data_IF_266657392925
#
_entry.id   IF_266657392925
#
_cell.length_a   1.000
_cell.length_b   1.000
_cell.length_c   1.000
_cell.angle_alpha   90.00
_cell.angle_beta   90.00
_cell.angle_gamma   90.00
#
_symmetry.space_group_name_H-M   'P 1'
#
loop_
_entity.id
_entity.type
_entity.pdbx_description
1 polymer ?
#
# COMPACT_ATOMS: atom_id res chain seq x y z
N UNK A 1 68.61 1.61 -25.98
CA UNK A 1 68.13 1.42 -24.68
C UNK A 1 67.64 0.80 -24.37
N UNK A 2 68.22 -0.27 -23.09
CA UNK A 2 67.83 -1.45 -22.89
C UNK A 2 66.93 -1.63 -22.20
N UNK A 3 66.48 -2.95 -21.63
CA UNK A 3 64.96 -3.32 -20.61
C UNK A 3 64.27 -4.58 -21.19
N UNK A 4 64.75 -5.78 -20.66
CA UNK A 4 64.11 -6.82 -20.28
C UNK A 4 63.10 -6.92 -19.46
N UNK A 5 61.80 -8.05 -20.10
CA UNK A 5 61.21 -8.98 -19.10
C UNK A 5 60.61 -8.17 -17.29
N UNK A 6 59.21 -9.07 -17.40
CA UNK A 6 59.17 -10.19 -16.39
C UNK A 6 57.67 -10.12 -16.40
N UNK A 7 57.06 -12.11 -16.21
CA UNK A 7 56.17 -12.16 -15.52
C UNK A 7 56.19 -12.22 -13.75
N UNK A 8 55.27 -12.16 -13.28
CA UNK A 8 55.34 -13.02 -12.06
C UNK A 8 53.55 -12.40 -11.68
N UNK A 9 52.99 -13.84 -11.08
CA UNK A 9 52.44 -14.22 -10.04
C UNK A 9 51.95 -12.93 -8.58
N UNK A 10 51.16 -12.09 -8.24
CA UNK A 10 51.07 -12.04 -7.19
C UNK A 10 49.65 -12.00 -6.82
N UNK A 11 48.71 -12.63 -5.87
CA UNK A 11 47.44 -12.66 -4.96
C UNK A 11 48.17 -11.38 -4.08
N UNK A 12 46.98 -10.47 -4.03
CA UNK A 12 46.47 -9.89 -2.94
C UNK A 12 45.15 -9.76 -3.09
N UNK A 13 44.84 -10.05 -1.64
CA UNK A 13 43.18 -10.26 -1.30
C UNK A 13 42.43 -8.85 -0.85
N UNK A 14 41.18 -8.47 -0.79
CA UNK A 14 40.44 -7.67 -0.20
C UNK A 14 40.61 -6.05 -0.37
N UNK A 15 39.25 -5.89 -1.40
CA UNK A 15 38.38 -4.75 -0.31
C UNK A 15 37.97 -4.00 -1.80
N UNK A 16 36.51 -4.88 -2.23
CA UNK A 16 36.05 -4.20 -3.30
C UNK A 16 34.87 -3.83 -2.32
N UNK A 17 34.63 -2.57 -1.93
CA UNK A 17 33.33 -2.16 -1.29
C UNK A 17 32.42 -2.06 -2.42
N UNK A 18 31.17 -2.31 -1.92
CA UNK A 18 29.72 -2.88 -2.44
C UNK A 18 29.37 -1.31 -2.97
N UNK A 19 29.25 -1.23 -4.38
CA UNK A 19 28.92 -0.20 -4.91
C UNK A 19 27.35 -0.53 -4.52
N UNK A 20 26.61 0.28 -3.75
CA UNK A 20 24.72 0.91 -3.39
C UNK A 20 24.69 1.96 -4.47
N UNK A 21 23.71 1.53 -5.91
CA UNK A 21 23.34 2.06 -6.46
C UNK A 21 21.78 2.70 -5.45
N UNK A 22 22.68 3.79 -4.84
CA UNK A 22 21.10 4.91 -4.46
C UNK A 22 20.48 4.87 -5.57
N UNK A 23 19.25 4.55 -5.18
CA UNK A 23 18.21 5.37 -6.36
C UNK A 23 17.92 7.00 -6.13
N UNK A 24 18.23 7.18 -7.36
CA UNK A 24 17.88 8.70 -7.90
C UNK A 24 16.98 9.49 -6.66
N UNK A 25 15.74 9.07 -6.67
CA UNK A 25 14.66 9.24 -5.72
C UNK A 25 14.82 8.96 -4.09
N UNK A 26 16.04 8.43 -3.53
CA UNK A 26 16.49 8.44 -2.42
C UNK A 26 17.34 9.78 -1.66
N UNK A 27 17.69 10.09 -2.99
CA UNK A 27 18.71 11.70 -2.98
C UNK A 27 17.81 12.68 -2.96
N UNK A 28 16.46 12.85 -3.61
CA UNK A 28 15.93 13.79 -3.62
C UNK A 28 14.64 13.78 -2.09
N UNK A 29 14.30 12.58 -2.13
CA UNK A 29 14.00 12.43 -0.22
C UNK A 29 15.10 12.93 0.64
N UNK A 30 16.47 12.41 0.50
CA UNK A 30 17.40 13.22 1.68
C UNK A 30 17.10 14.34 1.72
N UNK A 31 17.56 15.14 0.57
CA UNK A 31 17.95 16.22 0.36
C UNK A 31 17.03 17.56 0.65
N UNK A 32 15.08 16.83 0.20
CA UNK A 32 14.83 17.68 0.67
C UNK A 32 14.16 17.36 2.74
N UNK A 33 14.65 16.57 2.92
CA UNK A 33 14.83 16.27 4.29
C UNK A 33 15.53 17.23 5.39
N UNK A 34 16.58 17.44 4.60
CA UNK A 34 17.57 18.23 5.20
C UNK A 34 17.46 20.06 4.93
N UNK A 35 16.70 19.87 4.20
CA UNK A 35 16.41 21.50 3.79
C UNK A 35 15.11 21.85 4.62
N UNK A 36 13.97 20.55 4.60
CA UNK A 36 13.20 20.55 5.71
C UNK A 36 14.13 20.95 7.27
N UNK A 37 14.72 20.57 7.63
CA UNK A 37 15.56 20.42 8.79
C UNK A 37 16.27 21.63 9.12
N UNK A 38 16.79 22.49 8.12
CA UNK A 38 17.31 23.94 8.15
C UNK A 38 16.28 25.06 8.16
N UNK A 39 15.30 24.94 7.36
CA UNK A 39 14.14 25.69 7.44
C UNK A 39 13.57 25.77 9.31
N UNK A 40 13.60 24.63 9.61
CA UNK A 40 12.72 24.22 11.23
C UNK A 40 13.77 24.84 12.11
N UNK A 41 15.40 24.76 12.27
CA UNK A 41 15.95 25.31 12.81
C UNK A 41 16.10 26.41 12.48
N UNK A 42 15.89 27.29 11.49
CA UNK A 42 15.83 29.01 11.32
C UNK A 42 14.56 29.62 12.24
N UNK A 43 13.64 28.66 11.61
CA UNK A 43 12.06 29.09 12.52
C UNK A 43 11.88 29.29 13.92
N UNK A 44 12.81 27.97 14.58
CA UNK A 44 12.59 27.84 16.38
C UNK A 44 13.17 29.45 16.51
N UNK A 45 14.83 29.52 15.53
CA UNK A 45 15.67 30.50 16.22
C UNK A 45 14.72 31.68 15.81
N UNK A 46 14.24 32.39 15.13
CA UNK A 46 13.07 33.84 14.92
C UNK A 46 11.67 33.38 15.44
N UNK A 47 11.21 32.67 16.04
CA UNK A 47 10.00 32.08 16.59
C UNK A 47 10.54 31.20 17.97
N UNK A 48 11.13 31.83 19.13
CA UNK A 48 11.10 30.54 20.18
C UNK A 48 9.83 30.55 20.62
N UNK A 49 8.81 31.29 20.63
CA UNK A 49 7.61 31.22 21.79
C UNK A 49 6.28 30.47 20.73
N UNK A 50 6.71 30.00 19.95
CA UNK A 50 5.78 29.39 18.76
C UNK A 50 5.82 27.86 19.08
N UNK A 51 4.91 26.92 19.08
CA UNK A 51 4.78 25.29 19.20
C UNK A 51 5.36 25.01 18.08
N UNK A 52 5.60 23.94 18.23
CA UNK A 52 6.10 22.90 17.42
C UNK A 52 5.74 22.79 16.10
N UNK A 53 3.95 22.36 16.52
CA UNK A 53 3.37 22.15 14.96
C UNK A 53 3.03 23.51 13.90
N UNK A 54 3.21 24.90 15.20
CA UNK A 54 3.16 26.23 14.10
C UNK A 54 4.45 26.33 13.60
N UNK A 55 5.68 25.78 14.01
CA UNK A 55 6.72 25.66 13.05
C UNK A 55 6.86 24.77 12.12
N UNK A 56 6.52 23.82 12.11
CA UNK A 56 6.25 22.57 11.23
C UNK A 56 5.29 23.35 9.81
N UNK A 57 4.10 23.52 10.10
CA UNK A 57 3.30 24.38 9.56
C UNK A 57 3.50 25.82 8.80
N UNK A 58 4.69 26.41 9.08
CA UNK A 58 5.92 27.44 8.83
C UNK A 58 6.82 26.86 7.94
N UNK A 59 7.11 25.25 8.02
CA UNK A 59 8.42 25.09 7.71
C UNK A 59 7.73 24.76 5.96
N UNK A 60 6.53 24.01 6.01
CA UNK A 60 5.66 23.60 5.09
C UNK A 60 5.05 24.31 4.38
N UNK A 61 4.85 25.69 4.54
CA UNK A 61 4.31 26.73 3.76
C UNK A 61 5.26 27.78 3.24
N UNK A 62 6.54 27.66 3.60
CA UNK A 62 7.67 27.92 3.56
C UNK A 62 8.43 27.69 1.61
N UNK A 63 8.63 25.89 2.12
CA UNK A 63 8.63 25.20 0.90
C UNK A 63 7.68 25.28 -0.33
N UNK A 64 6.13 25.24 0.01
CA UNK A 64 5.16 24.97 -0.93
C UNK A 64 5.36 26.78 -1.69
N UNK A 65 5.75 27.88 -0.79
CA UNK A 65 5.59 28.70 -1.66
C UNK A 65 6.78 28.88 -2.69
N UNK A 66 7.55 28.42 -2.47
CA UNK A 66 8.37 28.30 -3.38
C UNK A 66 9.10 27.76 -4.53
N UNK A 67 7.85 26.53 -4.23
CA UNK A 67 8.00 25.66 -5.86
C UNK A 67 7.19 26.96 -7.03
N UNK A 68 7.38 26.14 -8.14
CA UNK A 68 7.15 27.02 -9.62
C UNK A 68 5.55 26.19 -9.90
N UNK A 69 4.24 27.16 -9.56
CA UNK A 69 2.73 27.41 -9.91
C UNK A 69 2.72 27.48 -11.20
N UNK A 70 1.86 26.18 -11.21
CA UNK A 70 1.08 26.19 -12.41
C UNK A 70 -0.36 27.70 -13.19
N UNK A 71 -0.49 27.81 -14.28
CA UNK A 71 -1.30 28.65 -14.08
C UNK A 71 -2.74 28.61 -13.27
N UNK A 72 -3.17 27.34 -13.47
CA UNK A 72 -4.33 26.75 -12.74
C UNK A 72 -4.33 27.34 -11.55
N UNK A 73 -3.30 27.33 -10.71
CA UNK A 73 -3.47 27.33 -9.35
C UNK A 73 -3.86 28.89 -8.97
N UNK A 74 -3.28 29.72 -10.01
CA UNK A 74 -3.56 31.01 -9.68
C UNK A 74 -4.95 31.18 -9.87
N UNK A 75 -5.84 30.78 -11.05
CA UNK A 75 -7.11 30.86 -11.21
C UNK A 75 -7.69 30.55 -9.76
N UNK A 76 -7.83 28.79 -9.47
CA UNK A 76 -8.29 28.73 -8.21
C UNK A 76 -7.76 29.00 -7.00
N UNK A 77 -6.82 29.64 -6.46
CA UNK A 77 -6.32 30.75 -5.89
C UNK A 77 -7.38 31.73 -5.66
N UNK A 78 -7.59 32.29 -6.96
CA UNK A 78 -8.37 33.70 -6.77
C UNK A 78 -9.94 33.55 -6.83
N UNK A 79 -10.34 32.61 -7.60
CA UNK A 79 -11.86 32.21 -6.78
C UNK A 79 -11.96 31.92 -5.14
N UNK A 80 -10.70 31.09 -4.92
CA UNK A 80 -10.95 30.56 -3.45
C UNK A 80 -11.27 31.91 -2.64
N UNK A 81 -9.83 32.85 -2.68
CA UNK A 81 -10.02 34.27 -2.29
C UNK A 81 -11.63 35.19 -2.16
N UNK A 82 -12.00 34.92 -3.26
CA UNK A 82 -13.39 35.83 -3.40
C UNK A 82 -14.40 34.85 -3.03
N UNK A 83 -14.37 33.69 -2.61
CA UNK A 83 -15.13 33.05 -1.94
C UNK A 83 -15.36 32.65 -0.90
N UNK A 84 -14.02 33.68 0.07
CA UNK A 84 -13.69 33.34 1.40
C UNK A 84 -13.16 31.97 2.22
N UNK A 85 -12.55 30.99 0.97
CA UNK A 85 -12.05 30.00 0.84
C UNK A 85 -11.20 29.86 1.42
N UNK A 86 -10.06 30.87 1.40
CA UNK A 86 -8.62 31.10 1.98
C UNK A 86 -7.71 30.67 1.13
N UNK A 87 -6.62 30.71 1.45
CA UNK A 87 -5.00 30.53 0.61
C UNK A 87 -4.65 28.98 1.27
N UNK A 88 -4.97 28.80 -0.56
CA UNK A 88 -4.69 27.09 -0.79
C UNK A 88 -3.65 25.95 -0.35
N UNK A 89 -1.98 26.91 -0.01
CA UNK A 89 -0.74 26.46 0.38
C UNK A 89 -0.85 26.82 1.91
N UNK A 90 -1.86 28.09 2.66
CA UNK A 90 -2.02 27.59 4.09
C UNK A 90 -2.69 26.45 4.54
N UNK A 91 -3.96 26.45 3.57
CA UNK A 91 -4.79 24.94 3.85
C UNK A 91 -4.01 23.93 3.95
N UNK A 92 -3.43 23.38 2.84
CA UNK A 92 -2.36 22.45 2.41
C UNK A 92 -1.39 22.21 3.51
N UNK A 93 -0.72 23.32 3.76
CA UNK A 93 0.11 23.17 5.00
C UNK A 93 0.01 22.74 6.29
N UNK A 94 -1.32 23.41 6.49
CA UNK A 94 -1.79 22.59 8.08
C UNK A 94 -2.48 21.55 7.79
N UNK A 95 -3.29 21.03 6.72
CA UNK A 95 -3.66 19.68 6.92
C UNK A 95 -2.47 18.85 6.89
N UNK A 96 -1.52 19.41 6.20
CA UNK A 96 -0.11 18.00 6.18
C UNK A 96 0.81 18.23 7.31
N UNK A 97 0.65 19.24 8.10
CA UNK A 97 1.38 19.41 9.48
C UNK A 97 0.06 17.95 10.59
N UNK A 98 -0.93 18.84 10.17
CA UNK A 98 -1.88 17.60 10.94
C UNK A 98 -1.83 16.47 10.73
N UNK A 99 -1.51 15.90 9.77
CA UNK A 99 -1.64 14.74 9.29
C UNK A 99 0.09 14.49 9.62
N UNK A 100 1.05 15.00 9.55
CA UNK A 100 2.08 14.74 10.14
C UNK A 100 2.40 14.14 12.03
N UNK A 101 1.67 15.02 12.15
CA UNK A 101 1.38 14.87 13.93
C UNK A 101 0.65 13.56 14.38
N UNK A 102 -0.40 13.60 13.54
CA UNK A 102 -1.13 12.40 13.82
C UNK A 102 -0.35 10.85 13.33
N UNK A 103 0.54 10.94 12.18
CA UNK A 103 1.47 10.06 12.61
C UNK A 103 2.37 9.77 13.24
N UNK A 104 2.84 10.83 13.96
CA UNK A 104 3.46 10.94 15.15
C UNK A 104 3.00 10.52 16.36
N UNK A 105 1.95 10.48 16.26
CA UNK A 105 0.52 9.75 17.58
C UNK A 105 0.82 8.55 17.09
N UNK A 106 0.69 8.16 15.82
CA UNK A 106 0.71 6.64 15.44
C UNK A 106 2.31 6.22 15.69
N UNK A 107 3.46 6.59 15.95
CA UNK A 107 4.80 6.32 16.76
C UNK A 107 4.86 6.81 17.92
N UNK A 108 4.02 6.29 18.92
CA UNK A 108 4.16 5.87 20.74
C UNK A 108 5.44 5.06 19.97
N UNK A 109 6.47 5.56 20.26
CA UNK A 109 7.62 4.41 20.59
C UNK A 109 6.90 3.58 21.57
N UNK A 110 6.66 2.25 21.34
CA UNK A 110 6.40 1.37 22.62
C UNK A 110 7.25 0.64 22.86
N UNK A 111 7.84 1.31 23.89
CA UNK A 111 8.49 0.73 25.15
C UNK A 111 8.26 -0.42 25.34
N UNK A 112 8.62 -1.53 25.37
CA UNK A 112 8.77 -2.64 25.88
C UNK A 112 7.87 -2.75 27.19
N UNK A 113 7.04 -1.98 28.08
CA UNK A 113 6.91 -1.87 29.15
C UNK A 113 5.27 -0.73 29.27
N UNK A 114 4.88 -1.20 28.41
CA UNK A 114 3.07 -0.76 28.47
C UNK A 114 2.45 -1.76 29.32
N UNK A 115 1.84 -1.48 30.42
CA UNK A 115 1.67 -2.89 31.61
C UNK A 115 0.53 -3.83 30.83
N UNK A 116 -0.42 -2.53 30.09
CA UNK A 116 -1.21 -3.60 28.99
C UNK A 116 -1.40 -4.15 27.84
N UNK A 117 -1.77 -5.30 28.04
CA UNK A 117 -1.51 -6.22 26.35
C UNK A 117 -2.75 -5.64 25.61
N UNK A 118 -2.27 -4.84 24.57
CA UNK A 118 -3.64 -4.36 23.75
C UNK A 118 -3.67 -5.37 22.33
N UNK A 119 -4.97 -5.87 22.03
CA UNK A 119 -5.04 -6.68 20.69
C UNK A 119 -5.26 -6.01 19.62
N UNK A 120 -5.08 -5.74 18.50
CA UNK A 120 -5.55 -5.17 17.63
C UNK A 120 -4.65 -6.01 16.28
N UNK A 121 -5.50 -5.66 14.93
CA UNK A 121 -5.08 -5.91 13.52
C UNK A 121 -3.94 -5.24 13.06
N UNK A 122 -2.63 -6.01 12.46
CA UNK A 122 -1.59 -5.18 11.92
C UNK A 122 -1.26 -5.94 10.54
N UNK A 123 -1.53 -5.46 9.38
CA UNK A 123 -1.66 -4.18 9.26
C UNK A 123 -3.61 -4.21 9.08
N UNK A 124 -3.87 -3.27 9.43
CA UNK A 124 -5.51 -2.78 9.01
C UNK A 124 -6.13 -2.85 8.15
N UNK A 125 -5.36 -3.40 7.03
CA UNK A 125 -6.45 -3.16 5.27
C UNK A 125 -5.39 -4.30 5.01
N UNK A 126 -6.10 -5.04 3.91
CA UNK A 126 -5.85 -6.64 3.31
C UNK A 126 -6.82 -5.88 1.75
N UNK A 127 -5.70 -7.00 1.32
CA UNK A 127 -6.21 -6.90 -0.23
C UNK A 127 -6.25 -8.39 -1.02
N UNK A 128 -7.29 -9.04 -1.27
CA UNK A 128 -6.97 -10.65 -2.10
C UNK A 128 -8.11 -10.33 -3.31
N UNK A 129 -7.12 -11.10 -4.13
CA UNK A 129 -8.20 -11.67 -5.28
C UNK A 129 -9.30 -12.34 -4.98
N UNK A 130 -10.18 -12.38 -6.09
CA UNK A 130 -11.58 -13.55 -5.80
C UNK A 130 -11.33 -15.02 -5.87
N UNK A 131 -10.27 -15.30 -6.62
CA UNK A 131 -10.09 -16.53 -6.50
C UNK A 131 -8.79 -17.31 -5.97
N UNK A 132 -8.46 -16.28 -4.75
CA UNK A 132 -7.70 -16.66 -3.79
C UNK A 132 -8.05 -17.66 -2.81
N UNK A 133 -9.47 -17.94 -2.89
CA UNK A 133 -10.05 -19.19 -1.91
C UNK A 133 -9.99 -18.50 -0.72
N UNK A 134 -8.91 -18.15 -0.09
CA UNK A 134 -9.16 -17.55 1.70
C UNK A 134 -7.72 -16.20 1.79
N UNK A 135 -8.44 -15.83 2.87
CA UNK A 135 -7.98 -14.46 2.92
C UNK A 135 -7.39 -14.86 4.52
N UNK A 136 -5.94 -14.64 4.58
CA UNK A 136 -5.09 -14.42 6.29
C UNK A 136 -4.76 -13.26 6.73
N UNK A 137 -5.76 -12.94 7.57
CA UNK A 137 -5.84 -11.76 8.70
C UNK A 137 -4.97 -11.69 10.06
N UNK A 138 -3.85 -10.83 10.13
CA UNK A 138 -3.47 -11.41 11.34
C UNK A 138 -3.65 -9.91 12.46
N UNK A 139 -3.77 -10.19 13.29
CA UNK A 139 -4.00 -10.58 14.95
C UNK A 139 -2.71 -10.14 16.23
N UNK A 140 -2.70 -8.97 15.76
CA UNK A 140 -1.35 -8.82 16.94
C UNK A 140 -1.43 -8.50 18.36
N UNK A 141 -0.66 -8.87 19.28
CA UNK A 141 -0.83 -8.45 20.65
C UNK A 141 0.57 -7.96 21.58
N UNK A 142 0.75 -6.52 21.57
CA UNK A 142 1.40 -5.90 22.01
C UNK A 142 1.32 -5.52 23.73
N UNK A 143 2.70 -5.58 24.25
CA UNK A 143 2.17 -5.15 25.79
C UNK A 143 1.76 -5.94 26.48
N UNK A 144 1.75 -5.28 27.81
CA UNK A 144 1.52 -6.37 28.85
C UNK A 144 2.28 -7.67 29.38
N UNK A 145 1.40 -8.30 30.03
CA UNK A 145 2.43 -9.79 30.31
C UNK A 145 1.73 -10.76 29.87
N UNK A 146 3.09 -10.92 28.74
CA UNK A 146 3.43 -12.23 27.61
C UNK A 146 2.88 -13.79 28.44
N UNK A 147 3.38 -13.34 29.79
CA UNK A 147 3.32 -14.56 30.29
C UNK A 147 1.56 -15.31 30.41
N UNK A 148 0.63 -14.33 30.32
CA UNK A 148 -0.87 -14.53 30.74
C UNK A 148 -1.18 -14.88 29.08
N UNK A 149 -2.68 -15.79 29.02
CA UNK A 149 -3.09 -16.21 28.14
C UNK A 149 -4.26 -15.37 28.11
N UNK A 150 -4.42 -14.66 26.17
CA UNK A 150 -5.72 -14.05 26.06
C UNK A 150 -6.39 -14.21 25.09
N UNK A 151 -7.66 -13.96 25.41
CA UNK A 151 -8.43 -14.83 24.28
C UNK A 151 -9.27 -12.95 23.94
N UNK A 152 -9.30 -12.67 22.43
CA UNK A 152 -10.16 -12.23 21.66
C UNK A 152 -11.67 -12.66 20.83
N UNK A 153 -13.11 -12.40 21.07
CA UNK A 153 -13.65 -12.80 19.82
C UNK A 153 -13.71 -11.54 18.19
N UNK A 154 -14.01 -12.43 17.56
CA UNK A 154 -13.89 -11.35 15.96
C UNK A 154 -15.08 -11.99 15.42
N UNK A 155 -15.75 -10.94 14.14
CA UNK A 155 -16.99 -11.75 13.37
C UNK A 155 -16.39 -10.61 11.97
N UNK A 156 -16.81 -10.98 10.64
CA UNK A 156 -16.84 -10.42 9.69
C UNK A 156 -18.77 -9.47 9.61
N UNK A 157 -18.12 -8.95 8.96
CA UNK A 157 -19.40 -7.88 8.83
C UNK A 157 -19.56 -7.05 7.29
N UNK A 158 -20.12 -7.35 6.82
CA UNK A 158 -20.69 -6.74 5.13
C UNK A 158 -20.45 -5.64 4.90
N UNK A 159 -19.72 -5.44 3.90
CA UNK A 159 -19.86 -4.44 3.75
C UNK A 159 -20.27 -3.70 2.10
N UNK A 160 -19.31 -3.44 0.73
CA UNK A 160 -20.28 -3.69 -0.35
C UNK A 160 -19.87 -5.26 -0.78
N UNK A 161 -19.21 -6.18 -0.08
CA UNK A 161 -19.50 -7.48 -0.17
C UNK A 161 -20.27 -7.98 0.81
N UNK A 162 -21.04 -9.02 0.62
CA UNK A 162 -22.06 -9.59 1.32
C UNK A 162 -21.42 -10.99 1.32
N UNK A 163 -22.14 -11.85 2.70
CA UNK A 163 -21.55 -13.14 3.21
C UNK A 163 -22.09 -13.33 2.25
N UNK A 164 -21.86 -14.71 1.74
CA UNK A 164 -22.19 -16.26 1.11
C UNK A 164 -22.87 -15.89 -0.68
N UNK A 165 -22.53 -14.89 -0.76
CA UNK A 165 -21.90 -14.68 -2.55
C UNK A 165 -20.07 -14.25 -2.36
N UNK A 166 -19.62 -13.46 -1.96
CA UNK A 166 -18.80 -12.76 -2.36
C UNK A 166 -17.52 -13.51 -0.82
N UNK A 167 -18.31 -13.56 0.26
CA UNK A 167 -16.88 -14.21 0.92
C UNK A 167 -17.67 -15.21 2.07
N UNK A 168 -17.10 -15.97 2.85
CA UNK A 168 -17.69 -17.30 4.09
C UNK A 168 -17.79 -15.88 5.21
N UNK A 169 -18.99 -15.94 5.68
CA UNK A 169 -19.44 -15.92 7.61
C UNK A 169 -18.61 -16.41 7.95
N UNK A 170 -17.73 -15.67 8.91
CA UNK A 170 -16.82 -15.80 9.63
C UNK A 170 -16.71 -15.47 11.20
N UNK A 171 -17.18 -16.06 12.11
CA UNK A 171 -16.79 -15.31 13.79
C UNK A 171 -16.16 -16.80 14.57
N UNK A 172 -15.30 -16.10 15.36
CA UNK A 172 -14.84 -17.08 16.13
C UNK A 172 -13.50 -16.72 17.48
N UNK A 173 -13.60 -17.46 18.09
CA UNK A 173 -12.07 -16.76 19.41
C UNK A 173 -10.72 -17.00 19.33
N UNK A 174 -10.25 -15.54 19.11
CA UNK A 174 -8.50 -16.40 19.17
C UNK A 174 -8.06 -16.03 20.05
N UNK A 175 -6.89 -17.06 20.27
CA UNK A 175 -6.56 -17.23 21.83
C UNK A 175 -5.02 -16.82 21.81
N UNK A 176 -4.56 -16.09 22.23
CA UNK A 176 -2.82 -15.79 22.79
C UNK A 176 -2.54 -16.86 23.78
N UNK A 177 -1.71 -17.92 24.01
CA UNK A 177 -1.20 -18.58 24.76
C UNK A 177 0.66 -17.39 25.16
N UNK A 178 0.83 -18.07 26.11
CA UNK A 178 2.02 -16.96 26.86
C UNK A 178 3.19 -17.65 25.93
N UNK A 179 3.39 -15.99 26.00
CA UNK A 179 4.92 -15.58 24.60
C UNK A 179 4.48 -16.08 22.83
N UNK A 180 2.83 -15.85 22.71
CA UNK A 180 2.61 -15.65 21.50
C UNK A 180 1.99 -14.10 22.09
N UNK A 181 2.18 -13.51 20.41
CA UNK A 181 2.62 -12.39 20.01
C UNK A 181 1.31 -11.79 19.00
N UNK A 182 1.14 -12.89 18.11
CA UNK A 182 0.56 -13.06 16.47
C UNK A 182 -0.33 -14.10 16.47
N UNK A 183 -1.35 -14.01 15.70
CA UNK A 183 -2.27 -14.90 15.44
C UNK A 183 -3.28 -14.43 14.26
N UNK A 184 -3.34 -15.91 13.49
CA UNK A 184 -4.38 -15.67 12.23
C UNK A 184 -5.30 -15.72 12.09
N UNK A 185 -6.07 -15.38 11.58
CA UNK A 185 -7.88 -15.55 11.23
C UNK A 185 -7.69 -15.87 9.68
N UNK A 186 -8.88 -16.89 9.16
CA UNK A 186 -9.05 -16.92 7.84
C UNK A 186 -9.95 -16.72 7.75
N UNK A 187 -10.33 -16.47 6.53
CA UNK A 187 -11.75 -15.60 5.77
C UNK A 187 -11.95 -16.98 4.38
N UNK A 188 -13.09 -17.43 4.27
CA UNK A 188 -13.51 -18.01 2.85
C UNK A 188 -13.95 -16.84 2.07
N UNK A 189 -12.66 -16.72 0.64
CA UNK A 189 -13.65 -15.79 -0.43
C UNK A 189 -14.12 -17.05 -1.31
N UNK A 190 -15.07 -16.42 -1.77
CA UNK A 190 -15.87 -17.18 -2.78
C UNK A 190 -15.78 -16.49 -3.84
N UNK A 191 -15.73 -17.47 -4.83
CA UNK A 191 -14.68 -17.42 -6.45
C UNK A 191 -16.12 -17.40 -7.00
N UNK A 192 -16.48 -16.81 -8.42
CA UNK A 192 -17.37 -17.10 -9.40
C UNK A 192 -17.22 -16.09 -10.90
N UNK A 193 -18.09 -16.23 -11.84
CA UNK A 193 -17.93 -16.24 -13.07
C UNK A 193 -17.91 -15.13 -13.74
N UNK A 194 -18.69 -13.85 -12.65
CA UNK A 194 -19.67 -13.04 -12.98
C UNK A 194 -18.69 -11.29 -12.83
N UNK A 195 -17.78 -10.66 -13.53
CA UNK A 195 -17.65 -9.92 -13.50
C UNK A 195 -18.33 -8.49 -12.29
N UNK A 196 -17.36 -8.21 -11.18
CA UNK A 196 -18.15 -7.42 -10.12
C UNK A 196 -16.62 -6.05 -10.39
N UNK A 197 -17.38 -5.10 -9.65
CA UNK A 197 -16.83 -3.71 -9.19
C UNK A 197 -15.59 -4.54 -7.77
N UNK A 198 -14.55 -3.80 -7.57
CA UNK A 198 -14.25 -3.85 -6.41
C UNK A 198 -14.90 -3.41 -4.90
N UNK A 199 -14.97 -4.87 -4.05
CA UNK A 199 -15.78 -4.77 -3.42
C UNK A 199 -15.08 -4.79 -1.54
N UNK A 200 -15.60 -4.51 -0.65
CA UNK A 200 -14.99 -5.04 0.52
C UNK A 200 -16.15 -5.15 2.23
N UNK A 201 -15.51 -5.77 2.70
CA UNK A 201 -16.18 -6.36 3.62
C UNK A 201 -15.22 -5.83 5.36
N UNK A 202 -15.49 -6.30 6.73
CA UNK A 202 -14.76 -5.67 7.82
C UNK A 202 -14.86 -7.25 8.45
N UNK A 203 -13.61 -6.62 9.66
CA UNK A 203 -13.48 -8.19 10.62
C UNK A 203 -13.67 -7.10 11.62
N UNK A 204 -14.40 -7.63 12.13
CA UNK A 204 -13.96 -6.79 14.25
C UNK A 204 -13.92 -7.56 14.78
N UNK A 205 -12.75 -7.41 16.07
CA UNK A 205 -12.38 -7.42 17.70
C UNK A 205 -13.37 -7.04 18.49
N UNK A 206 -13.56 -8.14 19.59
CA UNK A 206 -14.51 -7.66 20.28
C UNK A 206 -14.18 -8.42 21.28
N UNK A 207 -14.63 -8.54 23.03
CA UNK A 207 -14.66 -9.24 23.94
C UNK A 207 -13.24 -9.97 24.49
N UNK A 208 -12.37 -8.84 24.25
CA UNK A 208 -10.94 -9.36 24.91
C UNK A 208 -10.68 -9.75 26.20
N UNK A 209 -10.65 -10.88 26.79
CA UNK A 209 -10.55 -11.37 28.20
C UNK A 209 -9.05 -11.88 28.54
N UNK A 210 -8.39 -11.73 29.83
CA UNK A 210 -7.49 -12.04 30.27
C UNK A 210 -7.83 -13.53 30.57
N UNK A 211 -7.06 -15.21 30.63
CA UNK A 211 -7.54 -16.12 30.65
C UNK A 211 -6.65 -16.31 32.19
N UNK A 212 -7.24 -16.36 33.26
CA UNK A 212 -6.86 -17.09 34.36
C UNK A 212 -6.51 -18.65 34.53
N UNK A 213 -5.92 -19.52 34.93
CA UNK A 213 -5.80 -20.74 35.08
C UNK A 213 -6.81 -21.27 36.30
N UNK A 214 -8.01 -21.83 35.75
CA UNK A 214 -9.26 -22.50 36.33
C UNK A 214 -8.32 -22.58 37.98
N UNK A 215 -9.02 -22.05 38.98
CA UNK A 215 -8.98 -22.15 40.01
C UNK A 215 -9.30 -20.28 40.98
N UNK A 216 -8.89 -19.45 40.27
CA UNK A 216 -9.22 -18.18 41.51
C UNK A 216 -9.93 -17.60 40.63
N UNK A 217 -11.64 -17.82 41.02
CA UNK A 217 -12.44 -16.67 41.51
C UNK A 217 -11.94 -15.29 42.06
N UNK A 218 -12.25 -14.23 40.94
CA UNK A 218 -11.91 -12.96 41.57
C UNK A 218 -12.46 -12.65 42.56
N UNK A 219 -11.14 -12.75 43.54
CA UNK A 219 -11.77 -12.45 44.86
C UNK A 219 -11.79 -10.68 44.86
N UNK A 220 -12.96 -10.39 45.20
CA UNK A 220 -13.76 -9.18 45.83
C UNK A 220 -12.68 -8.96 47.21
N UNK A 221 -11.32 -9.20 47.35
CA UNK A 221 -11.00 -8.52 47.83
C UNK A 221 -9.89 -7.63 48.08
N UNK A 222 -10.28 -6.88 48.50
CA UNK A 222 -9.01 -5.15 48.83
C UNK A 222 -7.20 -5.56 49.21
N UNK A 223 -6.80 -6.21 48.38
CA UNK A 223 -5.47 -5.94 48.76
C UNK A 223 -4.44 -5.08 47.80
N UNK A 224 -4.22 -3.65 47.65
CA UNK A 224 -3.60 -3.18 46.92
C UNK A 224 -2.33 -2.82 47.06
N UNK A 225 -2.07 -4.17 46.03
CA UNK A 225 -0.46 -4.15 44.86
C UNK A 225 -0.46 -4.93 43.82
N UNK A 226 -1.74 -6.18 43.86
CA UNK A 226 -1.47 -6.46 42.37
C UNK A 226 -2.62 -5.77 41.18
N UNK A 227 -1.08 -5.49 40.26
CA UNK A 227 -2.15 -5.33 38.90
C UNK A 227 -2.74 -6.30 38.10
N UNK A 228 -3.91 -5.93 38.38
CA UNK A 228 -4.84 -6.90 37.24
C UNK A 228 -3.99 -6.96 36.07
N UNK A 229 -3.86 -7.81 35.52
CA UNK A 229 -3.13 -8.25 34.25
C UNK A 229 -4.37 -7.58 33.33
N UNK A 230 -4.05 -6.49 33.06
CA UNK A 230 -5.83 -5.49 32.09
C UNK A 230 -5.21 -5.94 30.93
N UNK A 231 -5.79 -6.65 29.69
CA UNK A 231 -5.89 -6.67 28.21
C UNK A 231 -7.28 -5.88 27.53
N UNK A 232 -6.79 -4.93 26.84
CA UNK A 232 -7.77 -4.34 25.85
C UNK A 232 -7.65 -4.55 24.33
N UNK A 233 -8.48 -3.86 23.33
CA UNK A 233 -8.62 -4.00 22.10
C UNK A 233 -7.68 -2.51 21.64
N UNK A 234 -6.72 -2.59 20.86
CA UNK A 234 -6.26 -1.35 20.30
C UNK A 234 -6.79 -1.23 19.03
N UNK A 235 -6.21 -0.24 18.52
CA UNK A 235 -5.90 0.53 17.27
C UNK A 235 -5.20 -0.01 15.88
N UNK A 236 -5.94 -0.74 14.59
CA UNK A 236 -6.89 -0.30 14.75
C UNK A 236 -7.78 -1.83 14.94
N UNK A 237 -9.17 -1.78 15.82
CA UNK A 237 -9.90 -2.89 16.23
C UNK A 237 -10.62 -3.43 14.94
N UNK A 238 -10.94 -2.82 13.77
CA UNK A 238 -11.76 -3.22 12.62
C UNK A 238 -10.23 -3.50 11.47
N UNK A 239 -10.33 -4.72 10.42
CA UNK A 239 -10.02 -5.13 9.21
C UNK A 239 -10.59 -4.44 8.57
N UNK A 240 -10.14 -3.81 7.04
CA UNK A 240 -10.97 -4.23 6.09
C UNK A 240 -10.24 -4.89 5.35
N UNK A 241 -10.84 -5.47 4.61
CA UNK A 241 -10.39 -6.78 3.30
C UNK A 241 -11.56 -6.10 1.97
N UNK A 242 -10.40 -6.07 1.07
CA UNK A 242 -10.83 -5.47 -0.33
C UNK A 242 -10.68 -7.10 -1.22
N UNK A 243 -11.45 -6.98 -2.25
CA UNK A 243 -11.94 -8.11 -3.18
C UNK A 243 -11.86 -7.76 -4.48
N UNK A 244 -10.27 -8.21 -5.00
CA UNK A 244 -10.36 -7.25 -6.53
C UNK A 244 -10.72 -8.59 -7.06
N UNK A 245 -11.72 -8.48 -8.17
CA UNK A 245 -12.30 -9.23 -9.17
C UNK A 245 -11.58 -9.73 -10.37
N UNK A 246 -11.27 -10.61 -10.58
CA UNK A 246 -10.57 -11.32 -11.95
C UNK A 246 -11.32 -12.00 -12.69
N UNK A 247 -12.79 -11.36 -13.06
CA UNK A 247 -13.25 -11.97 -14.12
C UNK A 247 -13.88 -10.74 -15.17
N UNK A 248 -13.12 -9.80 -15.12
CA UNK A 248 -13.21 -9.41 -16.29
C UNK A 248 -12.80 -10.05 -17.39
N UNK A 249 -13.34 -9.83 -18.81
CA UNK A 249 -13.39 -9.76 -19.97
C UNK A 249 -11.63 -9.60 -20.59
N UNK A 250 -11.22 -8.59 -20.21
CA UNK A 250 -10.01 -7.98 -20.75
C UNK A 250 -10.12 -6.25 -21.87
N UNK A 251 -9.24 -5.36 -21.71
CA UNK A 251 -9.14 -4.46 -22.66
C UNK A 251 -8.03 -4.75 -23.28
N UNK A 252 -8.26 -5.05 -24.94
CA UNK A 252 -7.64 -5.05 -25.63
C UNK A 252 -6.61 -4.07 -26.38
N UNK A 253 -5.71 -4.13 -26.77
CA UNK A 253 -4.56 -2.65 -26.83
C UNK A 253 -3.80 -2.98 -27.47
N UNK A 254 -3.33 -2.10 -28.65
CA UNK A 254 -1.59 -2.91 -29.23
C UNK A 254 -0.42 -2.14 -27.98
N UNK A 255 0.74 -2.78 -28.17
CA UNK A 255 1.81 -2.63 -27.70
C UNK A 255 2.45 -1.06 -27.70
N UNK A 256 2.75 -0.73 -28.80
CA UNK A 256 3.01 0.33 -29.27
C UNK A 256 1.91 1.00 -30.36
N UNK A 257 1.56 2.77 -29.98
CA UNK A 257 0.68 2.63 -30.80
C UNK A 257 1.52 3.29 -32.37
N UNK A 258 2.79 3.12 -32.48
CA UNK A 258 3.40 3.66 -34.03
C UNK A 258 4.73 2.55 -33.70
N UNK A 259 4.86 1.77 -34.41
CA UNK A 259 5.88 0.91 -34.95
C UNK A 259 6.82 1.19 -36.16
N UNK A 260 7.85 1.33 -36.38
CA UNK A 260 8.95 1.78 -37.85
C UNK A 260 9.60 0.21 -37.59
N UNK A 261 9.29 -0.02 -38.93
CA UNK A 261 10.00 -1.35 -39.54
C UNK A 261 10.71 -1.42 -41.36
N UNK A 262 11.70 -1.84 -41.39
CA UNK A 262 12.52 -1.72 -42.63
C UNK A 262 11.18 -2.66 -43.51
N UNK A 263 11.44 -2.07 -45.14
CA UNK A 263 10.20 -3.06 -46.07
C UNK A 263 11.38 -4.35 -45.86
N UNK A 264 12.89 -4.75 -45.72
CA UNK A 264 13.15 -5.98 -45.78
C UNK A 264 12.76 -7.47 -44.68
N UNK A 265 12.13 -6.69 -43.66
CA UNK A 265 11.37 -7.45 -42.90
C UNK A 265 10.47 -8.48 -43.07
N UNK A 266 10.37 -8.91 -44.56
CA UNK A 266 9.27 -9.50 -45.01
C UNK A 266 7.99 -9.54 -44.56
N UNK A 267 7.67 -10.10 -42.82
CA UNK A 267 6.26 -10.11 -42.17
C UNK A 267 6.78 -9.27 -40.57
N UNK A 268 5.58 -8.84 -40.75
CA UNK A 268 5.96 -7.98 -39.18
C UNK A 268 5.13 -8.48 -38.04
N UNK A 269 5.34 -9.12 -37.12
CA UNK A 269 4.46 -9.21 -35.99
C UNK A 269 4.18 -8.38 -35.06
N UNK A 270 2.57 -7.85 -35.23
CA UNK A 270 2.18 -6.97 -34.38
C UNK A 270 1.12 -7.85 -33.54
N UNK A 271 1.99 -7.01 -32.07
CA UNK A 271 1.40 -7.85 -30.49
C UNK A 271 0.09 -7.07 -30.35
N UNK A 272 -1.34 -7.68 -29.82
CA UNK A 272 -2.11 -7.02 -29.39
C UNK A 272 -2.22 -7.77 -27.32
N UNK A 273 -2.11 -6.90 -26.59
CA UNK A 273 -2.02 -6.87 -25.24
C UNK A 273 -3.70 -6.85 -24.84
N UNK A 274 -3.83 -8.60 -24.32
CA UNK A 274 -5.17 -7.93 -23.56
C UNK A 274 -4.57 -7.99 -21.64
N UNK A 275 -5.04 -6.89 -20.89
CA UNK A 275 -4.95 -6.09 -19.91
C UNK A 275 -6.49 -6.06 -18.94
N UNK A 276 -6.35 -5.82 -17.57
CA UNK A 276 -7.65 -5.73 -16.81
C UNK A 276 -8.49 -7.12 -16.61
N UNK A 277 -7.98 -7.84 -16.91
CA UNK A 277 -8.84 -9.39 -17.13
C UNK A 277 -7.99 -10.26 -17.81
N UNK A 278 -8.72 -11.58 -17.89
CA UNK A 278 -8.10 -12.43 -19.04
C UNK A 278 -9.55 -13.77 -19.15
N UNK A 279 -10.96 -13.27 -18.51
CA UNK A 279 -11.85 -14.12 -18.09
C UNK A 279 -13.05 -14.59 -19.84
N UNK A 280 -13.25 -15.53 -19.81
CA UNK A 280 -13.50 -15.96 -21.39
C UNK A 280 -12.92 -16.04 -22.46
N UNK A 281 -13.80 -16.58 -23.34
CA UNK A 281 -13.44 -16.61 -24.76
C UNK A 281 -13.17 -15.17 -25.20
N UNK A 282 -12.40 -14.69 -25.85
CA UNK A 282 -12.65 -13.27 -26.75
C UNK A 282 -12.65 -13.35 -28.34
N UNK A 283 -13.25 -12.77 -29.24
CA UNK A 283 -13.42 -12.68 -30.35
C UNK A 283 -12.85 -11.20 -31.01
N UNK A 284 -11.57 -10.93 -31.18
CA UNK A 284 -11.13 -9.53 -31.29
C UNK A 284 -10.70 -9.55 -33.52
N UNK A 285 -11.86 -8.71 -33.51
CA UNK A 285 -11.56 -8.87 -35.48
C UNK A 285 -10.57 -7.39 -35.57
N UNK A 286 -9.50 -7.81 -36.88
CA UNK A 286 -8.56 -6.82 -36.83
C UNK A 286 -8.78 -7.19 -38.51
N UNK A 287 -7.82 -5.65 -39.45
CA UNK A 287 -8.13 -5.48 -40.42
C UNK A 287 -6.58 -4.94 -40.12
N UNK A 288 -6.06 -4.21 -41.87
CA UNK A 288 -5.26 -3.39 -42.44
C UNK A 288 -6.11 -2.00 -42.73
N UNK A 289 -5.45 -0.83 -42.82
CA UNK A 289 -5.96 0.02 -43.17
C UNK A 289 -5.34 1.20 -44.09
N UNK A 290 -5.24 1.60 -45.55
CA UNK A 290 -4.42 2.30 -46.24
C UNK A 290 -3.99 3.60 -45.18
N UNK A 291 -3.01 3.93 -45.43
CA UNK A 291 -2.40 5.51 -45.12
C UNK A 291 -1.72 6.34 -46.07
N UNK A 292 -0.55 6.28 -46.04
CA UNK A 292 0.55 7.50 -47.09
C UNK A 292 0.90 6.12 -47.90
N UNK A 293 1.20 4.87 -47.15
CA UNK A 293 1.51 3.63 -47.72
C UNK A 293 0.04 2.72 -48.39
N UNK A 294 0.00 2.02 -49.39
CA UNK A 294 -0.82 1.42 -50.17
C UNK A 294 -0.97 0.08 -50.17
N UNK A 295 -2.12 -0.73 -49.95
CA UNK A 295 -1.84 -1.77 -49.66
C UNK A 295 -1.85 -2.86 -50.89
N UNK A 296 -2.92 -4.02 -50.95
CA UNK A 296 -3.15 -4.93 -52.71
C UNK A 296 -1.72 -5.22 -53.08
N UNK A 297 -0.61 -5.58 -52.12
CA UNK A 297 0.97 -5.52 -52.91
C UNK A 297 1.53 -4.50 -53.10
N UNK A 298 1.25 -3.19 -53.11
CA UNK A 298 2.41 -2.15 -53.10
C UNK A 298 3.17 -1.95 -52.26
N UNK A 299 2.65 -1.30 -51.19
CA UNK A 299 4.00 -1.39 -49.79
C UNK A 299 3.64 -2.00 -49.26
N UNK A 300 2.36 -3.01 -49.26
CA UNK A 300 1.86 -4.29 -47.68
C UNK A 300 1.00 -4.87 -48.84
N UNK A 301 0.55 -6.51 -48.15
CA UNK A 301 -0.35 -7.20 -48.12
C UNK A 301 -1.50 -7.03 -47.48
N UNK A 302 -3.02 -6.45 -47.84
CA UNK A 302 -4.12 -6.53 -47.01
C UNK A 302 -4.21 -7.47 -46.06
N UNK A 303 -4.27 -7.73 -45.11
CA UNK A 303 -4.89 -8.18 -43.55
C UNK A 303 -6.05 -8.22 -43.18
N UNK A 304 -6.71 -9.30 -42.73
CA UNK A 304 -8.29 -9.41 -41.99
C UNK A 304 -8.38 -10.15 -41.81
N UNK A 305 -8.83 -10.63 -40.40
CA UNK A 305 -9.04 -11.27 -40.00
C UNK A 305 -10.11 -11.50 -37.95
N UNK A 306 -9.95 -12.47 -37.56
CA UNK A 306 -10.23 -12.29 -36.55
C UNK A 306 -9.33 -13.53 -35.40
N UNK A 307 -8.81 -12.64 -34.34
CA UNK A 307 -7.52 -13.22 -32.90
C UNK A 307 -9.12 -13.54 -32.07
N UNK A 308 -8.34 -14.97 -32.12
CA UNK A 308 -9.41 -15.54 -30.79
C UNK A 308 -8.48 -15.51 -29.72
N UNK A 309 -8.83 -15.11 -28.42
CA UNK A 309 -7.99 -15.03 -27.26
C UNK A 309 -8.60 -16.41 -26.29
N UNK A 310 -8.35 -17.18 -26.26
CA UNK A 310 -8.51 -18.48 -25.16
C UNK A 310 -9.24 -17.55 -23.42
N UNK A 311 -9.48 -18.27 -22.93
CA UNK A 311 -9.53 -18.27 -21.25
C UNK A 311 -8.33 -18.19 -20.54
N UNK A 312 -7.62 -17.28 -19.73
CA UNK A 312 -6.27 -16.92 -19.08
C UNK A 312 -5.32 -16.33 -20.67
N UNK A 313 -5.91 -16.42 -21.37
CA UNK A 313 -4.86 -15.89 -22.74
C UNK A 313 -4.62 -14.48 -22.47
N UNK A 314 -3.52 -14.09 -22.69
CA UNK A 314 -2.70 -12.16 -22.66
C UNK A 314 -2.57 -11.87 -23.70
N UNK A 315 -1.94 -12.29 -24.45
CA UNK A 315 -1.20 -12.41 -25.49
C UNK A 315 -1.66 -12.84 -26.58
#
# INVERSE_FOLDING_TARGET
MDGKMLNSHGVDFLDGTLGLDIDEKDLDEEETRRDMAKILKELKQKHPDKEVEQLIELANYQVLSQQQKSRAFYRCQATRLMTGAGNILKKHAADQARKAVSMHEVRSDAGDNDPISKIFFEPGSYQCLENCGTVAVNVVRRGGDLGKTVSVEYRTEDGTANAGSDYEFTEGVVVFKPGETMKEIRVGIIDDDIFEEDENFLIHLSNVKVLTSEGEEPEENESANHVDSVACIGIPSTATVTIFDDDHAGIFTFEEPVCHVSESVGTMEVKVLRTSGARGVVMLPYKTVEGTARGSGEDFEDTHGVLEFQNDEIL
#
